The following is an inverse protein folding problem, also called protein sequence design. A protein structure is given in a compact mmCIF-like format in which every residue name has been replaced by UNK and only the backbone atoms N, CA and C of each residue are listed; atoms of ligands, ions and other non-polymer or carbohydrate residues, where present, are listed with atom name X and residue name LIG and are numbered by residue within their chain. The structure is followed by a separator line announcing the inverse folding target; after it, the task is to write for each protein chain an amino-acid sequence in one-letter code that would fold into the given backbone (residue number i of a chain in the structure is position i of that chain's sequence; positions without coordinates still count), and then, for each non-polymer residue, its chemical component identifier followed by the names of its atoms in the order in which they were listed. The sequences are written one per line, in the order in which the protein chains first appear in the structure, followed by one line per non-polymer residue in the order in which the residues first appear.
data_IF_551076761707
#
_entry.id   IF_551076761707
#
_cell.length_a   1.000
_cell.length_b   1.000
_cell.length_c   1.000
_cell.angle_alpha   90.00
_cell.angle_beta   90.00
_cell.angle_gamma   90.00
#
_symmetry.space_group_name_H-M   'P 1'
#
loop_
_entity.id
_entity.type
_entity.pdbx_description
1 polymer ?
#
# COMPACT_ATOMS: atom_id res chain seq x y z
N UNK A 1 -10.59 12.73 23.61
CA UNK A 1 -11.92 11.97 22.91
C UNK A 1 -10.88 11.56 21.59
N UNK A 2 -10.65 10.31 21.21
CA UNK A 2 -9.54 9.89 20.03
C UNK A 2 -9.87 10.52 18.65
N UNK A 3 -11.12 10.32 18.40
CA UNK A 3 -11.54 11.64 16.90
C UNK A 3 -10.90 12.72 17.18
N UNK A 4 -11.03 13.87 18.53
CA UNK A 4 -10.19 14.71 18.59
C UNK A 4 -8.56 15.29 17.84
N UNK A 5 -8.36 13.98 18.55
CA UNK A 5 -6.65 13.75 18.09
C UNK A 5 -6.15 13.64 16.84
N UNK A 6 -7.28 12.78 15.97
CA UNK A 6 -7.96 11.93 14.54
C UNK A 6 -7.45 14.10 13.60
N UNK A 7 -7.90 14.87 14.30
CA UNK A 7 -8.68 16.44 13.37
C UNK A 7 -7.76 17.01 12.44
N UNK A 8 -6.15 17.21 13.31
CA UNK A 8 -5.50 17.79 12.31
C UNK A 8 -4.90 16.72 10.99
N UNK A 9 -4.63 15.24 11.64
CA UNK A 9 -4.34 14.42 10.32
C UNK A 9 -5.12 14.63 9.33
N UNK A 10 -6.79 14.56 9.40
CA UNK A 10 -8.27 14.65 8.36
C UNK A 10 -8.01 15.94 7.56
N UNK A 11 -7.94 17.33 8.62
CA UNK A 11 -7.16 19.22 8.16
C UNK A 11 -6.44 18.85 7.18
N UNK A 12 -4.99 17.97 7.24
CA UNK A 12 -4.06 18.45 6.49
C UNK A 12 -4.39 16.96 5.47
N UNK A 13 -4.91 15.84 5.22
CA UNK A 13 -4.97 14.63 4.18
C UNK A 13 -6.24 15.70 3.61
N UNK A 14 -7.35 16.68 3.69
CA UNK A 14 -8.50 16.87 3.00
C UNK A 14 -7.77 18.08 2.15
N UNK A 15 -7.08 18.96 3.30
CA UNK A 15 -6.65 19.74 2.31
C UNK A 15 -5.82 19.41 1.30
N UNK A 16 -4.67 18.80 1.13
CA UNK A 16 -3.57 18.39 0.10
C UNK A 16 -4.78 18.12 -0.87
N UNK A 17 -5.97 16.86 -0.58
CA UNK A 17 -6.53 16.90 -2.04
C UNK A 17 -7.44 17.64 -2.71
N UNK A 18 -7.89 18.43 -1.99
CA UNK A 18 -8.29 19.93 -2.39
C UNK A 18 -7.71 20.52 -3.14
N UNK A 19 -6.44 20.42 -2.79
CA UNK A 19 -5.37 21.55 -2.93
C UNK A 19 -4.90 21.67 -4.85
N UNK A 20 -4.30 22.40 -5.32
CA UNK A 20 -4.11 22.07 -6.64
C UNK A 20 -2.98 21.35 -7.14
N UNK A 21 -2.00 21.93 -6.27
CA UNK A 21 -0.99 20.40 -5.97
C UNK A 21 -1.20 19.29 -5.72
N UNK A 22 -1.15 18.58 -6.73
CA UNK A 22 -1.11 16.58 -6.60
C UNK A 22 0.43 16.68 -6.56
N UNK A 23 1.03 16.56 -5.50
CA UNK A 23 2.37 15.44 -5.39
C UNK A 23 2.11 14.27 -5.55
N UNK A 24 2.59 13.80 -6.50
CA UNK A 24 3.08 12.29 -6.47
C UNK A 24 4.39 11.95 -6.86
N UNK A 25 4.58 11.59 -5.76
CA UNK A 25 5.93 10.42 -5.37
C UNK A 25 6.27 9.86 -7.28
N UNK A 26 7.41 10.18 -8.03
CA UNK A 26 7.39 9.42 -9.06
C UNK A 26 7.86 8.03 -9.04
N UNK A 27 6.97 6.98 -8.40
CA UNK A 27 7.33 5.53 -8.08
C UNK A 27 7.56 5.02 -9.50
N UNK A 28 9.25 4.64 -9.77
CA UNK A 28 9.00 3.78 -11.44
C UNK A 28 7.51 2.67 -11.04
N UNK A 29 7.62 2.06 -12.01
CA UNK A 29 6.47 1.17 -12.77
C UNK A 29 7.57 0.15 -13.13
N UNK A 30 7.25 -1.32 -13.00
CA UNK A 30 7.65 -2.47 -13.47
C UNK A 30 8.94 -2.90 -13.39
N UNK A 31 9.58 -2.78 -14.94
CA UNK A 31 11.62 -3.23 -14.46
C UNK A 31 12.12 -1.93 -14.31
N UNK A 32 11.49 -0.73 -14.21
CA UNK A 32 12.12 0.56 -14.37
C UNK A 32 12.56 0.24 -12.03
N UNK A 33 11.81 -0.25 -11.86
CA UNK A 33 12.05 0.06 -10.40
C UNK A 33 12.83 -1.02 -9.67
N UNK A 34 13.64 -1.63 -10.46
CA UNK A 34 14.76 -2.33 -10.31
C UNK A 34 16.14 -1.69 -10.95
N UNK A 35 17.12 -1.92 -10.29
CA UNK A 35 17.98 -2.17 -10.98
C UNK A 35 18.74 -2.13 -12.10
N UNK A 36 19.75 -1.82 -12.80
CA UNK A 36 20.25 -2.08 -14.06
C UNK A 36 21.02 -3.73 -14.28
N UNK A 37 21.23 -3.93 -12.55
CA UNK A 37 21.66 -5.62 -12.61
C UNK A 37 20.68 -6.43 -12.65
N UNK A 38 19.43 -6.19 -11.65
CA UNK A 38 18.76 -7.20 -12.53
C UNK A 38 17.91 -7.28 -13.87
N UNK A 39 17.82 -6.27 -14.51
CA UNK A 39 17.66 -6.15 -15.97
C UNK A 39 18.53 -6.42 -16.71
N UNK A 40 20.24 -6.79 -16.37
CA UNK A 40 20.50 -7.54 -17.35
C UNK A 40 21.22 -9.31 -16.39
N UNK A 41 20.81 -9.67 -15.26
CA UNK A 41 20.75 -10.64 -14.94
C UNK A 41 19.46 -11.42 -15.71
N UNK A 42 17.96 -10.83 -15.42
CA UNK A 42 17.01 -11.38 -15.94
C UNK A 42 16.99 -11.39 -17.62
N UNK A 43 18.21 -10.47 -18.59
CA UNK A 43 18.45 -11.15 -19.71
C UNK A 43 19.06 -11.77 -20.23
N UNK A 44 19.97 -12.63 -19.25
CA UNK A 44 21.20 -13.59 -19.40
C UNK A 44 20.28 -14.60 -18.96
N UNK A 45 19.76 -14.84 -17.91
CA UNK A 45 19.05 -15.85 -17.45
C UNK A 45 18.12 -16.33 -18.84
N UNK A 46 17.22 -15.37 -19.34
CA UNK A 46 16.04 -15.31 -20.62
C UNK A 46 16.74 -16.10 -21.49
N UNK A 47 17.80 -15.62 -22.04
CA UNK A 47 18.73 -15.93 -23.24
C UNK A 47 19.50 -17.40 -23.17
N UNK A 48 19.27 -17.34 -21.84
CA UNK A 48 20.61 -19.47 -21.27
C UNK A 48 19.31 -19.84 -21.63
N UNK A 49 18.15 -19.60 -21.11
CA UNK A 49 16.63 -20.37 -21.28
C UNK A 49 16.28 -21.36 -22.18
N UNK A 50 16.11 -19.79 -23.46
CA UNK A 50 15.67 -19.90 -24.71
C UNK A 50 16.90 -21.16 -25.23
N UNK A 51 17.87 -20.69 -24.99
CA UNK A 51 18.83 -21.51 -25.70
C UNK A 51 18.94 -23.08 -25.64
N UNK A 52 19.28 -23.39 -23.83
CA UNK A 52 18.48 -24.80 -23.11
C UNK A 52 17.75 -25.63 -23.76
N UNK A 53 16.20 -24.45 -23.98
CA UNK A 53 15.23 -25.35 -24.68
C UNK A 53 15.62 -25.72 -26.07
N UNK A 54 16.39 -24.42 -26.88
CA UNK A 54 16.50 -25.17 -28.26
C UNK A 54 17.32 -25.92 -28.40
N UNK A 55 18.65 -26.10 -27.61
CA UNK A 55 19.78 -26.96 -27.71
C UNK A 55 19.15 -28.75 -27.33
N UNK A 56 18.42 -28.92 -26.50
CA UNK A 56 18.01 -29.89 -25.60
C UNK A 56 16.40 -30.63 -25.89
N UNK A 57 15.51 -29.32 -27.12
CA UNK A 57 14.08 -29.69 -27.54
C UNK A 57 13.40 -29.72 -26.22
N UNK A 58 13.55 -29.68 -25.04
CA UNK A 58 12.51 -29.21 -24.00
C UNK A 58 12.22 -28.02 -23.65
N UNK A 59 10.61 -27.80 -23.04
CA UNK A 59 10.13 -26.47 -23.23
C UNK A 59 11.38 -25.87 -22.26
N UNK A 60 11.02 -24.46 -22.21
CA UNK A 60 11.29 -23.72 -21.15
C UNK A 60 10.98 -23.58 -19.94
N UNK A 61 12.38 -23.39 -19.19
CA UNK A 61 12.16 -23.57 -17.97
C UNK A 61 11.56 -22.62 -17.05
N UNK A 62 10.89 -22.35 -16.75
CA UNK A 62 9.73 -21.50 -16.40
C UNK A 62 9.72 -21.79 -14.99
N UNK A 63 10.25 -22.82 -14.26
CA UNK A 63 10.36 -23.05 -12.78
C UNK A 63 11.86 -22.06 -12.30
N UNK A 64 12.97 -21.86 -12.87
CA UNK A 64 13.94 -21.61 -12.77
C UNK A 64 13.97 -20.01 -12.44
N UNK A 65 13.04 -19.52 -14.18
CA UNK A 65 13.24 -17.97 -14.00
C UNK A 65 12.17 -17.73 -13.16
N UNK A 66 10.90 -18.61 -12.19
CA UNK A 66 10.21 -18.23 -11.19
C UNK A 66 11.14 -17.90 -10.02
N UNK A 67 12.19 -18.89 -9.70
CA UNK A 67 13.06 -18.65 -8.84
C UNK A 67 13.89 -17.21 -8.53
N UNK A 68 14.64 -17.22 -9.88
CA UNK A 68 15.03 -15.61 -9.72
C UNK A 68 14.09 -14.85 -9.84
N UNK A 69 12.98 -14.64 -10.29
CA UNK A 69 12.08 -13.51 -9.90
C UNK A 69 11.77 -13.42 -8.32
N UNK A 70 11.81 -14.71 -7.79
CA UNK A 70 11.55 -14.65 -5.97
C UNK A 70 12.20 -13.63 -5.21
N UNK A 71 13.56 -13.80 -6.47
CA UNK A 71 14.87 -12.81 -5.53
C UNK A 71 14.58 -11.34 -6.09
N UNK A 72 13.95 -11.07 -6.76
CA UNK A 72 14.06 -9.49 -7.13
C UNK A 72 13.69 -8.51 -6.14
N UNK A 73 13.04 -8.75 -5.26
CA UNK A 73 13.00 -7.94 -4.02
C UNK A 73 14.86 -7.39 -3.73
N UNK A 74 15.90 -8.19 -3.90
CA UNK A 74 17.18 -7.56 -3.88
C UNK A 74 17.61 -6.62 -4.57
N UNK A 75 17.11 -6.42 -5.68
CA UNK A 75 17.35 -5.47 -7.09
C UNK A 75 16.26 -4.27 -7.06
N UNK A 76 15.70 -3.61 -5.79
CA UNK A 76 14.90 -2.90 -5.75
C UNK A 76 15.94 -1.64 -5.31
N UNK A 77 15.32 -0.57 -6.71
CA UNK A 77 15.85 0.86 -6.43
C UNK A 77 15.73 1.46 -5.15
N UNK A 78 16.64 1.94 -4.76
CA UNK A 78 16.18 3.06 -3.37
C UNK A 78 16.06 4.04 -3.99
N UNK A 79 14.90 4.67 -3.94
CA UNK A 79 13.98 5.72 -4.28
C UNK A 79 13.83 6.86 -2.89
N UNK A 80 14.20 7.21 -3.03
CA UNK A 80 14.56 8.62 -1.67
C UNK A 80 13.90 10.03 -2.67
N UNK A 81 12.66 10.27 -2.09
CA UNK A 81 11.82 11.13 -2.62
C UNK A 81 12.74 12.36 -2.43
N UNK A 82 13.10 13.60 -3.65
CA UNK A 82 13.62 14.37 -3.20
C UNK A 82 12.15 15.44 -2.87
N UNK A 83 12.31 16.63 -2.20
CA UNK A 83 11.37 17.78 -1.36
C UNK A 83 11.98 18.67 -2.26
N UNK A 84 11.39 19.45 -2.83
CA UNK A 84 11.88 21.07 -3.45
C UNK A 84 11.61 22.02 -2.18
N UNK A 85 10.62 21.85 -1.60
CA UNK A 85 9.92 22.95 -0.64
C UNK A 85 8.53 22.04 -0.13
N UNK A 86 7.86 22.91 0.87
CA UNK A 86 6.51 22.10 1.64
C UNK A 86 5.33 22.31 0.39
N UNK A 87 4.36 21.65 -0.05
CA UNK A 87 3.23 21.91 -0.75
C UNK A 87 2.59 22.95 -0.36
N UNK A 88 2.16 23.84 -1.92
CA UNK A 88 1.46 25.10 -1.53
C UNK A 88 -0.04 24.56 -1.53
N UNK A 89 -0.74 24.73 -0.44
CA UNK A 89 -2.30 24.47 -0.43
C UNK A 89 -3.00 25.70 -0.05
N UNK A 90 -3.79 25.89 -1.57
CA UNK A 90 -4.51 27.09 -1.99
C UNK A 90 -5.65 27.22 -1.27
N UNK A 91 -6.32 25.92 -0.89
CA UNK A 91 -7.55 25.75 0.10
C UNK A 91 -7.41 24.82 1.08
N UNK A 92 -6.93 25.54 2.07
CA UNK A 92 -6.99 25.06 3.68
C UNK A 92 -8.49 24.65 4.05
N UNK A 93 -8.69 23.57 4.38
CA UNK A 93 -9.82 22.43 4.97
C UNK A 93 -9.34 22.21 6.43
N UNK A 94 -10.38 23.18 7.14
CA UNK A 94 -10.79 22.89 8.50
C UNK A 94 -12.14 22.41 9.05
N UNK A 95 -12.22 21.22 9.43
CA UNK A 95 -13.27 20.42 9.92
C UNK A 95 -14.31 20.94 10.87
N UNK A 96 -13.56 21.78 11.37
CA UNK A 96 -14.52 22.62 12.62
C UNK A 96 -15.47 23.40 11.97
N UNK A 97 -14.92 23.95 10.94
CA UNK A 97 -15.72 25.18 10.32
C UNK A 97 -17.09 24.69 9.40
N UNK A 98 -17.48 23.26 9.50
CA UNK A 98 -18.07 22.57 9.06
C UNK A 98 -19.93 22.44 10.09
N UNK A 99 -21.00 22.98 9.41
CA UNK A 99 -21.68 22.64 10.58
C UNK A 99 -22.48 21.46 10.83
N UNK A 100 -22.56 21.27 9.32
CA UNK A 100 -23.41 19.72 9.19
C UNK A 100 -22.41 18.40 8.54
N UNK A 101 -20.83 18.39 9.29
CA UNK A 101 -20.35 17.14 9.79
C UNK A 101 -20.68 16.37 10.48
N UNK A 102 -21.23 14.81 9.78
CA UNK A 102 -21.27 13.48 10.40
C UNK A 102 -20.22 12.77 10.73
N UNK A 103 -20.19 12.02 11.90
CA UNK A 103 -19.06 11.10 12.23
C UNK A 103 -19.56 10.22 12.79
N UNK A 104 -19.09 9.10 12.08
CA UNK A 104 -19.78 7.63 12.57
C UNK A 104 -18.34 6.58 12.82
N UNK A 105 -18.38 6.80 14.10
CA UNK A 105 -17.36 6.06 15.12
C UNK A 105 -17.41 4.18 15.10
N UNK A 106 -16.54 3.49 14.80
CA UNK A 106 -16.91 1.96 14.93
C UNK A 106 -15.40 1.74 15.58
N UNK A 107 -15.71 0.91 16.72
CA UNK A 107 -14.90 0.31 17.52
C UNK A 107 -14.97 -1.17 17.41
N UNK A 108 -13.97 -1.91 16.85
CA UNK A 108 -13.74 -3.12 16.60
C UNK A 108 -12.86 -3.80 17.96
N UNK A 109 -13.42 -5.04 18.42
CA UNK A 109 -12.00 -5.74 19.28
C UNK A 109 -11.95 -7.31 18.64
N UNK A 110 -10.72 -8.24 18.94
CA UNK A 110 -10.31 -9.20 18.24
C UNK A 110 -9.66 -9.61 19.63
N UNK A 111 -10.48 -10.39 20.31
CA UNK A 111 -9.68 -11.00 21.20
C UNK A 111 -9.22 -12.85 21.13
N UNK A 112 -7.94 -13.17 21.16
CA UNK A 112 -7.96 -14.74 20.95
C UNK A 112 -7.38 -14.94 22.09
N UNK A 113 -8.25 -16.73 22.13
CA UNK A 113 -7.50 -16.91 23.36
C UNK A 113 -7.38 -18.92 23.09
N UNK A 114 -6.34 -19.41 24.06
CA UNK A 114 -5.84 -20.45 23.89
C UNK A 114 -7.20 -21.69 23.25
N UNK A 115 -8.74 -21.63 23.70
CA UNK A 115 -10.05 -21.90 23.48
C UNK A 115 -10.29 -21.39 21.90
N UNK A 116 -10.21 -20.01 21.94
CA UNK A 116 -10.52 -19.78 20.18
C UNK A 116 -9.54 -18.92 20.00
N UNK A 117 -8.38 -19.60 19.40
CA UNK A 117 -6.65 -18.75 18.67
C UNK A 117 -6.82 -18.49 17.55
N UNK A 118 -7.99 -18.31 16.96
CA UNK A 118 -8.15 -18.06 15.53
C UNK A 118 -9.49 -16.90 15.18
N UNK A 119 -9.39 -16.07 14.83
CA UNK A 119 -10.28 -14.82 14.08
C UNK A 119 -10.69 -14.96 12.65
N UNK A 120 -11.59 -15.65 12.12
CA UNK A 120 -12.00 -15.34 10.48
C UNK A 120 -11.99 -14.76 9.94
N UNK A 121 -11.84 -13.16 10.22
CA UNK A 121 -11.91 -12.16 9.74
C UNK A 121 -13.39 -11.55 9.61
N UNK A 122 -13.82 -10.50 9.45
CA UNK A 122 -14.58 -9.60 9.15
C UNK A 122 -15.45 -9.74 7.85
N UNK A 123 -16.64 -9.30 7.80
CA UNK A 123 -16.96 -9.65 6.25
C UNK A 123 -17.18 -8.24 5.69
N UNK A 124 -16.78 -8.92 4.56
CA UNK A 124 -16.26 -7.64 3.33
C UNK A 124 -17.48 -6.74 3.16
N UNK A 125 -16.75 -5.58 3.29
CA UNK A 125 -17.89 -4.13 3.36
C UNK A 125 -16.96 -3.21 2.02
N UNK A 126 -17.96 -2.53 1.62
CA UNK A 126 -16.89 -1.05 0.77
C UNK A 126 -17.53 -0.14 1.23
N UNK A 127 -16.82 0.90 2.23
CA UNK A 127 -17.37 1.96 2.23
C UNK A 127 -17.04 2.74 1.37
N UNK A 128 -18.02 4.09 1.31
CA UNK A 128 -17.25 5.54 0.41
C UNK A 128 -18.22 5.56 -0.71
N UNK A 129 -19.14 4.63 -1.30
CA UNK A 129 -19.91 4.32 -2.62
C UNK A 129 -20.98 5.80 -2.42
N UNK A 130 -21.17 6.11 -3.60
CA UNK A 130 -21.63 7.50 -4.00
C UNK A 130 -22.61 7.95 -3.05
N UNK A 131 -23.83 7.02 -2.69
CA UNK A 131 -24.13 7.28 -2.26
C UNK A 131 -24.61 7.37 -0.28
N UNK A 132 -23.41 7.41 0.04
CA UNK A 132 -22.90 7.46 1.49
C UNK A 132 -22.05 8.89 1.80
N UNK A 133 -21.90 9.73 0.40
CA UNK A 133 -21.00 11.04 0.69
C UNK A 133 -19.88 11.10 1.67
N UNK A 134 -19.54 10.16 1.71
CA UNK A 134 -17.96 9.86 3.21
C UNK A 134 -16.96 10.48 2.10
N UNK A 135 -16.28 11.31 2.97
CA UNK A 135 -15.29 12.22 2.40
C UNK A 135 -13.84 11.48 3.09
N UNK A 136 -13.50 11.03 3.97
CA UNK A 136 -12.59 10.17 4.42
C UNK A 136 -12.97 9.44 5.39
N UNK A 137 -12.04 8.21 5.61
CA UNK A 137 -12.36 7.27 6.56
C UNK A 137 -10.67 6.78 7.36
N UNK A 138 -10.78 6.83 8.63
CA UNK A 138 -9.72 6.69 9.23
C UNK A 138 -9.52 5.01 9.99
N UNK A 139 -8.51 4.92 10.19
CA UNK A 139 -8.19 3.42 10.85
C UNK A 139 -7.33 3.65 11.98
N UNK A 140 -7.67 3.23 13.22
CA UNK A 140 -6.60 3.39 14.24
C UNK A 140 -6.78 2.28 15.14
N UNK A 141 -5.34 1.58 14.83
CA UNK A 141 -5.37 0.49 16.14
C UNK A 141 -4.89 1.19 17.42
N UNK A 142 -6.04 1.10 18.46
CA UNK A 142 -5.42 1.45 19.87
C UNK A 142 -5.18 0.89 20.90
N UNK A 143 -5.08 -0.70 20.44
CA UNK A 143 -4.51 -1.33 21.09
C UNK A 143 -4.09 -2.70 20.11
N UNK A 144 -2.76 -3.21 21.10
CA UNK A 144 -2.11 -4.49 19.92
C UNK A 144 -1.65 -5.36 20.75
N UNK A 145 -2.27 -6.73 21.61
CA UNK A 145 -0.60 -6.95 22.33
C UNK A 145 -0.72 -8.85 21.80
N UNK A 146 0.46 -9.25 22.05
CA UNK A 146 0.66 -10.19 21.37
C UNK A 146 -0.22 -11.34 20.11
N UNK A 147 -0.08 -10.44 19.05
CA UNK A 147 -0.38 -10.97 17.48
C UNK A 147 0.91 -11.35 16.77
N UNK A 148 1.22 -12.08 16.01
CA UNK A 148 2.01 -12.13 15.11
C UNK A 148 1.20 -11.11 13.75
N UNK A 149 2.95 -10.87 13.14
CA UNK A 149 2.93 -9.88 11.56
C UNK A 149 1.48 -10.35 10.92
N UNK A 150 0.18 -9.41 10.88
CA UNK A 150 -1.00 -9.51 9.82
C UNK A 150 -0.56 -9.21 8.70
N UNK A 151 -0.95 -10.37 7.64
CA UNK A 151 -0.93 -10.76 6.15
C UNK A 151 -1.83 -10.89 5.93
N UNK A 152 -2.01 -9.60 4.95
CA UNK A 152 -3.39 -9.16 3.87
C UNK A 152 -2.94 -10.34 2.62
N UNK A 153 -3.92 -11.31 2.42
CA UNK A 153 -4.12 -12.02 1.44
C UNK A 153 -5.64 -12.26 0.99
N UNK A 154 -5.17 -11.89 -0.61
CA UNK A 154 -6.78 -11.81 -1.61
C UNK A 154 -6.72 -13.05 -2.45
#
# INVERSE_FOLDING_TARGET
AIFNAAIPGLNCTLTRYASKEHIRIPIPIGNDAYTEEYIRAHEELDLELEREAEETGVDYDWERMEEFEETKAQFLREIIPKWEGDPEFDKPINLSNFDNLKVIVKLADIELTPERPSYPGGSWHVEGAINEDIVATVLYYYDIENISESKLFF
#
